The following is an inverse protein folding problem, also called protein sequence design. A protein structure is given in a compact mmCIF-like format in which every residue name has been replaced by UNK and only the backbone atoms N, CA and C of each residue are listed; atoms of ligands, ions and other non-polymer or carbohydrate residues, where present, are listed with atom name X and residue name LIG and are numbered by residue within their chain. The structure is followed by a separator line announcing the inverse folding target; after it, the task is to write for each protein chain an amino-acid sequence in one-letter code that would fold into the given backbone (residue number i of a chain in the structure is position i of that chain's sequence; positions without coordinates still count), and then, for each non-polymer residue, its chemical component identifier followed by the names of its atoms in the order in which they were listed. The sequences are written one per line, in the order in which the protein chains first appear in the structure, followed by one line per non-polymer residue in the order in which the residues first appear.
data_IF_820591259793
#
_entry.id   IF_820591259793
#
_cell.length_a   1.000
_cell.length_b   1.000
_cell.length_c   1.000
_cell.angle_alpha   90.00
_cell.angle_beta   90.00
_cell.angle_gamma   90.00
#
_symmetry.space_group_name_H-M   'P 1'
#
loop_
_entity.id
_entity.type
_entity.pdbx_description
1 polymer ?
#
# COMPACT_ATOMS: atom_id res chain seq x y z
N UNK A 1 -16.16 -0.42 8.03
CA UNK A 1 -14.92 -0.64 7.39
C UNK A 1 -15.01 0.06 6.09
N UNK A 2 -14.55 0.60 5.21
CA UNK A 2 -14.84 0.83 3.44
C UNK A 2 -15.27 -0.28 2.83
N UNK A 3 -16.21 -0.37 2.05
CA UNK A 3 -16.52 -1.38 1.21
C UNK A 3 -15.89 -1.39 -0.21
N UNK A 4 -14.98 -2.56 0.31
CA UNK A 4 -14.07 -2.53 -1.41
C UNK A 4 -14.82 -3.83 -1.81
N UNK A 5 -14.75 -3.84 -3.43
CA UNK A 5 -14.70 -5.15 -4.12
C UNK A 5 -13.80 -5.92 -3.99
N UNK A 6 -14.14 -7.28 -4.33
CA UNK A 6 -13.03 -8.00 -4.68
C UNK A 6 -12.24 -8.16 -5.18
N UNK A 7 -11.81 -7.26 -6.60
CA UNK A 7 -10.67 -6.78 -6.94
C UNK A 7 -9.64 -5.61 -6.30
N UNK A 8 -10.73 -4.84 -5.66
CA UNK A 8 -9.93 -3.83 -5.12
C UNK A 8 -9.33 -4.37 -3.65
N UNK A 9 -10.12 -5.37 -2.88
CA UNK A 9 -9.40 -5.71 -1.69
C UNK A 9 -7.98 -6.90 -2.26
N UNK A 10 -8.00 -7.49 -3.56
CA UNK A 10 -6.97 -8.27 -3.82
C UNK A 10 -5.78 -7.39 -4.41
N UNK A 11 -6.00 -5.95 -4.84
CA UNK A 11 -5.03 -4.78 -4.89
C UNK A 11 -3.96 -4.55 -3.91
N UNK A 12 -5.12 -4.20 -2.48
CA UNK A 12 -5.08 -3.94 -1.14
C UNK A 12 -3.55 -5.10 -1.02
N UNK A 13 -4.08 -6.14 -0.90
CA UNK A 13 -3.78 -7.59 -0.35
C UNK A 13 -2.18 -7.56 -1.35
N UNK A 14 -2.35 -7.40 -2.82
CA UNK A 14 -1.01 -7.31 -3.60
C UNK A 14 0.10 -6.46 -2.76
N UNK A 15 -0.18 -5.14 -2.45
CA UNK A 15 0.10 -4.16 -1.93
C UNK A 15 1.03 -3.81 -1.04
N UNK A 16 0.06 -4.75 0.33
CA UNK A 16 0.27 -5.21 1.47
C UNK A 16 1.34 -6.11 1.45
N UNK A 17 1.46 -7.36 0.98
CA UNK A 17 2.26 -8.10 0.78
C UNK A 17 3.26 -8.32 -0.19
N UNK A 18 3.27 -7.01 -0.80
CA UNK A 18 4.65 -6.67 -1.34
C UNK A 18 5.73 -5.70 -0.44
N UNK A 19 4.51 -4.95 0.19
CA UNK A 19 5.34 -4.37 1.75
C UNK A 19 5.76 -4.96 2.58
N UNK A 20 5.19 -6.20 2.62
CA UNK A 20 5.87 -7.21 3.88
C UNK A 20 6.94 -7.63 3.57
N UNK A 21 7.34 -8.17 2.46
CA UNK A 21 8.41 -8.72 1.66
C UNK A 21 9.24 -7.77 1.62
N UNK A 22 9.24 -6.62 1.01
CA UNK A 22 9.94 -5.70 1.45
C UNK A 22 10.55 -5.09 2.69
N UNK A 23 9.97 -5.30 3.32
CA UNK A 23 10.31 -5.37 4.80
C UNK A 23 11.33 -6.63 5.43
N UNK A 24 10.63 -7.64 4.44
CA UNK A 24 11.52 -8.65 5.28
C UNK A 24 13.17 -8.84 4.44
N UNK A 25 13.70 -8.57 3.43
CA UNK A 25 14.42 -9.14 2.54
C UNK A 25 15.38 -7.42 2.54
N UNK A 26 15.30 -6.43 2.38
CA UNK A 26 15.75 -5.03 2.43
C UNK A 26 16.54 -5.13 3.69
N UNK A 27 18.30 -4.67 3.72
CA UNK A 27 19.31 -4.30 4.78
C UNK A 27 17.95 -2.76 5.37
N UNK A 28 18.46 -3.15 6.52
CA UNK A 28 17.52 -1.52 7.09
C UNK A 28 18.44 -0.36 6.82
N UNK A 29 19.87 -0.56 6.52
CA UNK A 29 20.85 0.79 5.79
C UNK A 29 20.16 1.27 4.99
N UNK A 30 19.89 0.68 3.92
CA UNK A 30 19.11 1.08 2.73
C UNK A 30 17.92 2.05 2.81
N UNK A 31 17.15 2.12 3.84
CA UNK A 31 15.75 2.77 3.59
C UNK A 31 15.97 4.19 4.42
N UNK A 32 15.32 5.16 4.06
CA UNK A 32 15.41 6.66 4.42
C UNK A 32 15.02 6.23 5.91
N UNK A 33 14.01 5.82 6.32
CA UNK A 33 13.89 5.54 7.68
C UNK A 33 14.43 4.04 8.73
N UNK A 34 14.42 5.03 10.33
CA UNK A 34 15.06 3.77 11.16
C UNK A 34 14.66 2.55 11.44
N UNK A 35 15.59 1.74 11.51
CA UNK A 35 15.41 0.25 12.22
C UNK A 35 13.69 0.35 12.57
N UNK A 36 13.43 0.81 13.47
CA UNK A 36 12.43 0.58 14.64
C UNK A 36 11.02 0.81 13.26
N UNK A 37 11.23 1.56 12.55
CA UNK A 37 10.43 1.77 11.84
C UNK A 37 10.06 0.30 10.73
N UNK A 38 10.94 0.17 10.54
CA UNK A 38 10.72 -1.17 9.62
C UNK A 38 10.08 -2.60 10.53
N UNK A 39 10.26 -2.37 11.00
CA UNK A 39 9.76 -3.70 12.10
C UNK A 39 8.41 -3.44 12.37
N UNK A 40 7.93 -1.89 12.84
CA UNK A 40 6.68 -2.08 13.13
C UNK A 40 5.70 -1.52 11.33
N UNK A 41 6.72 -1.31 10.06
CA UNK A 41 5.97 -1.43 9.01
C UNK A 41 5.59 -2.61 8.97
N UNK A 42 6.60 -3.91 8.69
CA UNK A 42 5.98 -5.47 8.49
C UNK A 42 5.17 -5.97 9.37
N UNK A 43 5.29 -5.76 11.19
CA UNK A 43 4.03 -5.84 11.78
C UNK A 43 2.68 -5.41 11.84
N UNK A 44 2.82 -4.13 11.16
CA UNK A 44 0.89 -3.09 10.65
C UNK A 44 0.68 -3.51 9.40
N UNK A 45 1.86 -4.56 8.40
CA UNK A 45 1.44 -4.96 6.67
C UNK A 45 0.90 -6.48 7.12
N UNK A 46 1.26 -7.28 8.04
CA UNK A 46 0.63 -8.68 8.61
C UNK A 46 -0.60 -8.60 9.26
N UNK A 47 -0.83 -7.11 10.23
CA UNK A 47 -1.97 -7.14 11.09
C UNK A 47 -3.22 -6.65 10.09
N UNK A 48 -3.42 -5.93 9.26
CA UNK A 48 -3.92 -5.37 7.94
C UNK A 48 -4.30 -6.61 7.12
N UNK A 49 -3.02 -7.48 6.79
CA UNK A 49 -3.68 -8.98 5.53
C UNK A 49 -4.43 -9.56 6.28
N UNK A 50 -4.28 -10.16 8.16
CA UNK A 50 -4.66 -10.65 8.86
C UNK A 50 -6.03 -10.52 9.43
N UNK A 51 -6.48 -9.13 8.85
CA UNK A 51 -7.39 -8.26 9.95
C UNK A 51 -8.40 -8.35 8.05
N UNK A 52 -7.99 -8.35 7.39
CA UNK A 52 -8.83 -8.10 5.61
C UNK A 52 -9.29 -9.96 5.69
N UNK A 53 -9.14 -11.25 6.60
CA UNK A 53 -9.10 -12.10 6.44
C UNK A 53 -9.93 -12.76 7.81
N UNK A 54 -10.19 -11.60 8.46
CA UNK A 54 -11.13 -12.58 9.69
C UNK A 54 -11.43 -11.08 10.68
N UNK A 55 -12.95 -11.35 9.94
CA UNK A 55 -13.88 -10.01 10.67
C UNK A 55 -13.66 -10.29 12.29
N UNK A 56 -13.79 -10.88 12.87
CA UNK A 56 -13.65 -10.55 14.26
C UNK A 56 -12.39 -9.96 14.71
N UNK A 57 -11.52 -10.42 14.25
CA UNK A 57 -10.09 -9.44 14.84
C UNK A 57 -10.03 -8.33 14.07
N UNK A 58 -10.48 -8.11 13.14
CA UNK A 58 -11.23 -6.15 12.56
C UNK A 58 -11.76 -5.81 13.46
N UNK A 59 -12.96 -6.46 13.90
CA UNK A 59 -13.48 -5.67 15.01
C UNK A 59 -13.42 -5.48 16.22
N UNK A 60 -12.16 -6.23 16.50
CA UNK A 60 -11.45 -6.06 18.24
C UNK A 60 -10.35 -4.67 17.55
N UNK A 61 -9.49 -4.75 16.61
CA UNK A 61 -8.52 -4.14 16.50
C UNK A 61 -8.90 -2.87 15.85
N UNK A 62 -9.77 -2.84 15.31
CA UNK A 62 -10.58 -1.56 14.93
C UNK A 62 -10.19 -1.17 13.38
N UNK A 63 -11.59 -0.29 12.97
CA UNK A 63 -11.60 -0.19 11.21
C UNK A 63 -10.71 0.52 10.95
N UNK A 64 -10.98 1.42 11.88
CA UNK A 64 -10.37 2.97 11.68
C UNK A 64 -8.43 2.81 11.32
N UNK A 65 -8.13 2.26 12.15
CA UNK A 65 -6.47 1.60 12.40
C UNK A 65 -5.98 0.64 11.26
N UNK A 66 -6.73 -0.11 10.54
CA UNK A 66 -7.03 -0.79 9.58
C UNK A 66 -6.83 0.03 8.30
N UNK A 67 -7.72 0.58 8.60
CA UNK A 67 -7.49 1.65 7.50
C UNK A 67 -6.57 2.60 7.53
N UNK A 68 -6.03 2.98 8.08
CA UNK A 68 -5.04 3.80 8.43
C UNK A 68 -3.65 2.97 7.43
N UNK A 69 -3.30 2.43 8.12
CA UNK A 69 -2.41 1.27 7.41
C UNK A 69 -2.39 0.89 6.15
N UNK A 70 -3.61 0.67 5.57
CA UNK A 70 -4.09 0.40 4.39
C UNK A 70 -3.57 1.51 3.37
N UNK A 71 -4.14 2.75 3.94
CA UNK A 71 -3.70 3.77 3.53
C UNK A 71 -2.45 4.44 2.99
N UNK A 72 -1.34 4.27 4.27
CA UNK A 72 -0.11 4.54 4.35
C UNK A 72 0.61 3.83 3.16
N UNK A 73 0.48 2.49 2.86
CA UNK A 73 1.23 1.56 2.19
C UNK A 73 0.72 1.80 1.16
N UNK A 74 -0.82 2.34 0.62
CA UNK A 74 -1.08 2.67 -0.43
C UNK A 74 -0.04 4.12 -1.00
N UNK A 75 -0.04 5.34 -0.37
CA UNK A 75 0.38 6.15 -0.44
C UNK A 75 2.11 6.51 -1.12
N UNK A 76 2.33 4.96 -0.13
CA UNK A 76 4.05 4.67 -0.82
C UNK A 76 4.31 4.10 -1.85
N UNK A 77 3.43 3.21 -1.65
CA UNK A 77 3.26 2.70 -3.00
C UNK A 77 3.41 3.62 -4.41
N UNK A 78 2.25 4.71 -4.24
CA UNK A 78 2.36 5.74 -5.48
C UNK A 78 3.33 6.41 -5.94
N UNK A 79 4.42 6.72 -4.54
CA UNK A 79 5.19 7.07 -4.44
C UNK A 79 6.55 6.52 -5.03
N UNK A 80 6.32 5.14 -4.59
CA UNK A 80 7.33 4.42 -5.71
C UNK A 80 7.09 4.13 -7.30
N UNK A 81 5.59 3.95 -7.43
CA UNK A 81 5.35 4.26 -9.16
C UNK A 81 6.00 5.08 -9.47
N UNK A 82 5.81 6.43 -9.16
CA UNK A 82 6.28 7.27 -9.62
C UNK A 82 8.30 7.69 -10.00
N UNK A 83 8.79 7.03 -8.71
CA UNK A 83 10.05 7.10 -8.75
C UNK A 83 10.46 6.02 -9.88
N UNK A 84 10.01 5.08 -10.24
CA UNK A 84 9.97 4.21 -11.22
C UNK A 84 9.59 4.53 -12.43
N UNK A 85 8.74 5.12 -12.83
CA UNK A 85 8.43 6.15 -14.08
C UNK A 85 9.52 7.29 -14.28
N UNK A 86 10.22 7.53 -13.62
CA UNK A 86 10.63 8.61 -13.81
C UNK A 86 12.50 8.23 -14.17
N UNK A 87 12.42 7.07 -14.07
CA UNK A 87 13.83 6.24 -14.69
C UNK A 87 13.44 5.72 -15.78
N UNK A 88 11.89 5.68 -16.62
CA UNK A 88 11.95 4.94 -17.69
C UNK A 88 11.99 6.12 -18.80
N UNK A 89 13.04 5.57 -19.51
CA UNK A 89 12.73 6.65 -21.08
C UNK A 89 12.29 6.02 -22.52
N UNK A 90 11.39 6.38 -22.97
CA UNK A 90 10.91 7.94 -23.39
C UNK A 90 9.41 7.56 -22.36
N UNK A 91 9.29 8.38 -21.63
CA UNK A 91 8.28 8.78 -20.51
C UNK A 91 6.51 8.16 -21.61
N UNK A 92 6.32 8.19 -23.02
CA UNK A 92 5.01 8.01 -23.61
C UNK A 92 5.35 6.31 -24.03
N UNK A 93 6.67 5.38 -23.52
CA UNK A 93 6.20 4.21 -23.51
C UNK A 93 5.14 3.56 -23.04
N UNK A 94 4.91 2.32 -23.77
CA UNK A 94 3.80 1.51 -23.10
C UNK A 94 4.25 1.26 -21.50
N UNK A 95 5.44 1.00 -21.15
CA UNK A 95 5.32 1.05 -19.56
C UNK A 95 5.00 2.09 -18.91
N UNK A 96 5.48 3.21 -19.36
CA UNK A 96 5.16 4.07 -18.19
C UNK A 96 3.54 4.90 -18.40
N UNK A 97 2.48 4.10 -19.38
CA UNK A 97 1.20 4.43 -19.58
C UNK A 97 1.03 3.29 -18.58
N UNK A 98 1.20 2.24 -18.25
CA UNK A 98 1.06 1.09 -17.50
C UNK A 98 1.04 1.54 -16.16
N UNK A 99 1.99 2.33 -15.91
CA UNK A 99 2.46 3.01 -14.35
C UNK A 99 1.32 3.56 -13.80
N UNK A 100 0.98 4.78 -15.48
CA UNK A 100 0.18 5.82 -15.32
C UNK A 100 -1.15 5.49 -14.72
N UNK A 101 -1.83 4.14 -15.40
CA UNK A 101 -3.03 3.21 -15.02
C UNK A 101 -2.94 3.10 -13.57
N UNK A 102 -1.96 2.10 -12.90
CA UNK A 102 -1.72 1.68 -12.39
C UNK A 102 -1.91 3.09 -10.76
N UNK A 103 -1.42 4.21 -11.20
CA UNK A 103 -1.20 5.29 -9.85
C UNK A 103 -3.01 5.96 -10.05
N UNK A 104 -3.49 5.79 -11.14
CA UNK A 104 -4.23 6.13 -11.19
C UNK A 104 -5.75 5.14 -10.39
N UNK A 105 -5.39 3.89 -10.88
CA UNK A 105 -6.25 2.95 -9.52
C UNK A 105 -6.03 2.82 -8.20
N UNK A 106 -4.55 3.31 -7.95
CA UNK A 106 -4.45 3.03 -6.31
C UNK A 106 -4.88 4.51 -5.72
N UNK A 107 -4.65 5.76 -6.49
CA UNK A 107 -5.27 6.74 -6.04
C UNK A 107 -7.27 6.75 -5.81
N UNK A 108 -7.57 6.20 -6.53
CA UNK A 108 -8.83 6.00 -6.29
C UNK A 108 -9.54 4.94 -5.16
N UNK A 109 -8.36 4.16 -4.55
CA UNK A 109 -8.78 3.04 -3.43
C UNK A 109 -8.81 4.07 -2.28
N UNK A 110 -7.23 4.97 -2.37
CA UNK A 110 -7.21 6.44 -1.54
C UNK A 110 -8.19 7.22 -1.32
N UNK A 111 -8.63 7.75 -2.21
CA UNK A 111 -9.95 8.39 -2.26
C UNK A 111 -11.01 7.67 -1.08
N UNK A 112 -11.02 6.69 -1.69
CA UNK A 112 -12.24 5.80 -0.76
C UNK A 112 -12.19 5.63 0.61
N UNK A 113 -11.27 5.46 1.12
CA UNK A 113 -10.64 5.37 2.63
C UNK A 113 -10.65 6.94 2.95
N UNK A 114 -9.92 8.17 2.29
CA UNK A 114 -9.87 9.39 2.65
C UNK A 114 -10.49 10.49 1.72
N UNK A 115 -11.90 10.04 1.77
CA UNK A 115 -12.36 10.88 0.63
C UNK A 115 -12.14 12.47 0.70
N UNK A 116 -11.55 13.16 1.47
CA UNK A 116 -10.99 14.65 2.10
C UNK A 116 -9.65 15.16 2.35
N UNK A 117 -8.78 13.91 2.17
CA UNK A 117 -7.40 14.57 2.01
C UNK A 117 -6.80 14.65 0.48
N UNK A 118 -6.77 15.69 0.14
CA UNK A 118 -6.25 15.94 -1.00
C UNK A 118 -4.93 17.15 -0.98
#
# INVERSE_FOLDING_TARGET
MVNFSKNELEVIKNVLTRAESISRDVDPKLFIYSEDMYLGRNDSCRTALYALENEEFLGDFGEEEIEEIIWDELQLYVDYLYNEKSEIQPNDSPESKEIDEKIVEIKKLMKKIRPFDE
#
